data_IF_479129183050
#
_entry.id   IF_479129183050
#
_cell.length_a   1.000
_cell.length_b   1.000
_cell.length_c   1.000
_cell.angle_alpha   90.00
_cell.angle_beta   90.00
_cell.angle_gamma   90.00
#
_symmetry.space_group_name_H-M   'P 1'
#
loop_
_entity.id
_entity.type
_entity.pdbx_description
1 polymer ?
#
# COMPACT_ATOMS: atom_id res chain seq x y z
N UNK A 1 22.18 -37.06 -59.95
CA UNK A 1 23.23 -36.60 -58.93
C UNK A 1 23.49 -34.91 -58.31
N UNK A 2 23.20 -34.51 -57.40
CA UNK A 2 23.26 -33.51 -57.03
C UNK A 2 23.08 -33.29 -55.00
N UNK A 3 24.77 -33.76 -53.95
CA UNK A 3 24.46 -34.40 -52.71
C UNK A 3 23.74 -32.66 -51.98
N UNK A 4 22.83 -32.83 -51.33
CA UNK A 4 22.55 -31.64 -50.32
C UNK A 4 23.35 -31.83 -49.07
N UNK A 5 24.44 -31.04 -48.84
CA UNK A 5 25.22 -31.24 -47.71
C UNK A 5 24.28 -30.54 -46.08
N UNK A 6 23.92 -31.52 -45.57
CA UNK A 6 23.55 -31.16 -44.52
C UNK A 6 24.05 -30.39 -43.24
N UNK A 7 24.22 -29.05 -43.25
CA UNK A 7 24.88 -28.76 -41.98
C UNK A 7 24.36 -28.42 -40.68
N UNK A 8 24.41 -29.80 -40.12
CA UNK A 8 24.35 -29.30 -38.41
C UNK A 8 24.76 -28.08 -38.06
N UNK A 9 23.60 -26.94 -37.61
CA UNK A 9 23.93 -25.62 -36.64
C UNK A 9 23.66 -26.55 -35.60
N UNK A 10 24.26 -26.52 -34.82
CA UNK A 10 24.55 -26.68 -33.60
C UNK A 10 24.27 -25.31 -32.41
N UNK A 11 23.06 -25.75 -32.54
CA UNK A 11 22.31 -24.05 -31.15
C UNK A 11 22.99 -24.79 -30.25
N UNK A 12 24.24 -24.26 -29.50
CA UNK A 12 24.77 -24.51 -28.16
C UNK A 12 23.84 -23.14 -27.18
N UNK A 13 22.70 -23.60 -26.65
CA UNK A 13 22.42 -23.08 -25.83
C UNK A 13 23.56 -22.23 -24.46
N UNK A 14 23.55 -21.51 -24.75
CA UNK A 14 24.22 -20.36 -23.31
C UNK A 14 23.51 -20.52 -22.55
N UNK A 15 23.60 -21.23 -21.69
CA UNK A 15 22.90 -21.33 -19.78
C UNK A 15 23.73 -20.53 -19.63
N UNK A 16 23.10 -18.98 -19.02
CA UNK A 16 23.33 -18.01 -18.55
C UNK A 16 23.87 -19.35 -16.86
N UNK A 17 24.73 -19.01 -16.62
CA UNK A 17 25.22 -19.37 -15.39
C UNK A 17 25.01 -18.82 -13.79
N UNK A 18 23.12 -18.84 -13.67
CA UNK A 18 23.37 -18.42 -12.85
C UNK A 18 23.96 -18.69 -11.14
N UNK A 19 24.06 -18.18 -10.51
CA UNK A 19 24.30 -18.76 -9.09
C UNK A 19 23.36 -19.33 -8.21
N UNK A 20 23.44 -20.24 -7.57
CA UNK A 20 22.71 -21.54 -6.50
C UNK A 20 21.66 -20.89 -6.47
N UNK A 21 21.57 -19.24 -5.72
CA UNK A 21 20.58 -18.14 -4.97
C UNK A 21 20.01 -17.27 -6.46
N UNK A 22 20.49 -17.29 -7.52
CA UNK A 22 20.00 -16.06 -8.18
C UNK A 22 18.24 -15.92 -8.26
N UNK A 23 17.53 -17.57 -8.55
CA UNK A 23 16.27 -17.52 -8.77
C UNK A 23 15.21 -17.54 -7.04
N UNK A 24 16.70 -18.10 -5.77
CA UNK A 24 16.12 -18.25 -4.58
C UNK A 24 14.69 -17.81 -4.21
N UNK A 25 14.08 -18.14 -3.17
CA UNK A 25 13.73 -17.10 -2.35
C UNK A 25 13.30 -18.42 -1.07
N UNK A 26 12.75 -17.16 -0.16
CA UNK A 26 12.72 -17.93 1.44
C UNK A 26 10.74 -17.69 1.82
N UNK A 27 10.56 -19.12 1.50
CA UNK A 27 9.20 -19.56 1.72
C UNK A 27 9.10 -19.46 3.62
N UNK A 28 7.94 -18.64 3.72
CA UNK A 28 7.66 -19.07 5.36
C UNK A 28 6.58 -18.71 5.74
N UNK A 29 6.61 -19.90 6.93
CA UNK A 29 4.80 -20.18 7.48
C UNK A 29 4.84 -20.13 8.79
N UNK A 30 3.78 -20.64 9.29
CA UNK A 30 3.48 -20.55 10.97
C UNK A 30 2.82 -22.07 11.05
N UNK A 31 2.91 -22.73 12.12
CA UNK A 31 2.47 -24.06 12.41
C UNK A 31 1.03 -23.99 12.27
N UNK A 32 0.35 -22.70 12.16
CA UNK A 32 -1.47 -22.53 12.19
C UNK A 32 -1.65 -21.07 11.48
N UNK A 33 -2.92 -21.10 11.41
CA UNK A 33 -3.09 -19.34 11.32
C UNK A 33 -2.65 -18.44 12.01
N UNK A 34 -1.61 -17.56 11.57
CA UNK A 34 -0.79 -16.64 12.76
C UNK A 34 -1.43 -15.35 12.82
N UNK A 35 -2.48 -15.27 12.78
CA UNK A 35 -3.43 -14.20 13.18
C UNK A 35 -4.46 -15.60 14.78
N UNK A 36 -4.19 -16.23 14.45
CA UNK A 36 -5.17 -17.17 15.31
C UNK A 36 -4.29 -17.95 17.43
N UNK A 37 -3.34 -16.85 17.16
CA UNK A 37 -2.39 -17.34 18.50
C UNK A 37 -3.25 -16.44 19.36
N UNK A 38 -3.18 -17.07 21.09
CA UNK A 38 -3.57 -16.65 22.34
C UNK A 38 -2.21 -15.94 23.15
N UNK A 39 -2.15 -15.53 23.79
CA UNK A 39 -1.20 -14.80 24.72
C UNK A 39 -1.15 -16.08 25.34
N UNK A 40 0.46 -15.63 25.76
CA UNK A 40 1.08 -17.66 26.26
C UNK A 40 1.10 -18.44 25.22
N UNK A 41 0.82 -18.54 24.33
CA UNK A 41 0.83 -19.53 23.34
C UNK A 41 1.95 -19.17 22.61
N UNK A 42 2.51 -20.60 22.15
CA UNK A 42 3.47 -21.09 21.19
C UNK A 42 3.23 -20.72 19.78
N UNK A 43 4.00 -19.92 19.10
CA UNK A 43 4.18 -19.44 17.90
C UNK A 43 5.37 -20.40 17.29
N UNK A 44 5.46 -21.18 16.12
CA UNK A 44 6.33 -21.89 15.81
C UNK A 44 6.39 -21.51 13.88
N UNK A 45 7.56 -20.72 13.48
CA UNK A 45 7.83 -20.09 12.39
C UNK A 45 9.07 -21.16 11.61
N UNK A 46 8.07 -21.60 10.47
CA UNK A 46 9.21 -22.21 9.62
C UNK A 46 9.49 -21.63 8.09
N UNK A 47 10.78 -21.44 7.90
CA UNK A 47 11.29 -20.51 7.25
C UNK A 47 12.39 -21.94 6.08
N UNK A 48 12.12 -21.99 4.92
CA UNK A 48 13.44 -22.64 3.73
C UNK A 48 13.08 -22.01 2.55
N UNK A 49 14.23 -22.32 1.91
CA UNK A 49 14.40 -21.76 0.56
C UNK A 49 13.56 -22.37 -0.33
N UNK A 50 13.94 -21.39 -1.75
CA UNK A 50 13.00 -22.54 -2.55
C UNK A 50 13.74 -21.68 -3.75
N UNK A 51 13.49 -22.95 -4.94
CA UNK A 51 13.98 -22.35 -6.17
C UNK A 51 15.72 -22.33 -6.18
N UNK A 52 16.16 -22.97 -5.46
CA UNK A 52 17.71 -23.45 -5.53
C UNK A 52 18.64 -24.02 -6.62
N UNK A 53 19.20 -23.30 -7.28
CA UNK A 53 19.59 -24.10 -8.81
C UNK A 53 21.11 -24.88 -8.42
N UNK A 54 20.22 -25.86 -7.52
CA UNK A 54 22.04 -26.42 -7.10
C UNK A 54 22.16 -27.05 -5.78
N UNK A 55 23.44 -27.41 -4.92
CA UNK A 55 23.59 -27.57 -4.16
C UNK A 55 24.00 -26.31 -3.27
N UNK A 56 23.68 -25.62 -2.36
CA UNK A 56 24.25 -24.95 -1.44
C UNK A 56 25.86 -24.98 -0.69
N UNK A 57 27.03 -24.14 -1.36
CA UNK A 57 28.48 -24.45 -0.49
C UNK A 57 28.43 -24.27 0.74
N UNK A 58 28.79 -24.94 1.43
CA UNK A 58 29.39 -25.62 2.87
C UNK A 58 29.91 -24.15 3.12
N UNK A 59 29.38 -23.18 4.25
CA UNK A 59 30.19 -22.11 5.21
C UNK A 59 30.39 -20.89 3.68
N UNK A 60 29.54 -21.24 2.75
CA UNK A 60 29.40 -19.79 2.03
C UNK A 60 27.87 -18.79 2.48
N UNK A 61 26.94 -19.33 2.65
CA UNK A 61 25.93 -18.51 2.48
C UNK A 61 25.04 -18.76 4.10
N UNK A 62 24.47 -17.91 4.83
CA UNK A 62 23.83 -18.15 6.62
C UNK A 62 22.84 -17.18 6.20
N UNK A 63 21.83 -17.72 6.86
CA UNK A 63 20.69 -16.95 7.27
C UNK A 63 20.69 -16.03 8.44
N UNK A 64 20.84 -14.68 8.36
CA UNK A 64 21.16 -13.77 9.36
C UNK A 64 19.25 -13.45 9.68
N UNK A 65 19.19 -13.56 10.70
CA UNK A 65 17.39 -12.93 11.32
C UNK A 65 17.21 -12.56 12.75
N UNK A 66 16.31 -12.06 12.64
CA UNK A 66 15.68 -11.04 14.07
C UNK A 66 14.71 -11.80 14.07
N UNK A 67 14.21 -11.83 15.74
CA UNK A 67 12.87 -11.21 16.16
C UNK A 67 12.22 -10.21 16.84
N UNK A 68 11.42 -9.67 16.85
CA UNK A 68 11.11 -8.47 17.20
C UNK A 68 9.81 -8.42 17.71
N UNK A 69 9.36 -8.28 18.44
CA UNK A 69 8.00 -7.92 18.88
C UNK A 69 7.08 -7.38 19.58
N UNK A 70 6.43 -6.79 19.58
CA UNK A 70 4.95 -5.59 20.18
C UNK A 70 5.37 -5.62 22.09
N UNK A 71 5.56 -6.75 22.13
CA UNK A 71 6.56 -7.17 23.48
C UNK A 71 7.67 -6.26 24.04
N UNK A 72 8.09 -5.86 22.96
CA UNK A 72 9.63 -4.98 22.93
C UNK A 72 10.79 -5.91 23.12
N UNK A 73 10.60 -7.63 22.81
CA UNK A 73 11.83 -8.19 22.92
C UNK A 73 12.35 -8.09 21.44
N UNK A 74 13.58 -8.31 21.75
CA UNK A 74 14.60 -8.48 20.13
C UNK A 74 15.17 -9.68 20.54
N UNK A 75 15.67 -10.63 19.53
CA UNK A 75 16.40 -11.46 19.46
C UNK A 75 16.75 -11.37 18.12
N UNK A 76 18.26 -12.36 18.10
CA UNK A 76 18.54 -12.42 15.87
C UNK A 76 19.50 -13.47 16.38
N UNK A 77 20.35 -13.83 15.33
CA UNK A 77 21.37 -14.91 15.07
C UNK A 77 21.78 -15.20 13.50
N UNK A 78 22.75 -15.89 13.53
CA UNK A 78 22.97 -16.00 12.14
C UNK A 78 23.23 -17.57 11.90
N UNK A 79 23.06 -18.28 11.16
CA UNK A 79 22.97 -19.97 11.00
C UNK A 79 23.28 -20.43 9.66
N UNK A 80 23.96 -21.22 9.61
CA UNK A 80 24.25 -21.43 8.10
C UNK A 80 22.77 -21.59 7.31
N UNK A 81 22.75 -21.23 5.90
CA UNK A 81 22.03 -21.49 5.08
C UNK A 81 21.95 -23.24 4.43
N UNK A 82 21.26 -24.08 5.02
CA UNK A 82 20.68 -25.51 4.46
C UNK A 82 19.17 -25.46 3.40
N UNK A 83 19.64 -26.48 2.99
CA UNK A 83 18.37 -27.23 2.19
C UNK A 83 17.19 -27.45 3.23
N UNK A 84 17.25 -27.92 4.52
CA UNK A 84 16.51 -27.61 5.66
C UNK A 84 15.84 -26.70 6.34
N UNK A 85 14.42 -26.67 6.70
CA UNK A 85 13.82 -25.19 6.79
C UNK A 85 14.70 -25.19 8.29
N UNK A 86 14.56 -23.36 8.64
CA UNK A 86 15.08 -23.02 9.72
C UNK A 86 13.65 -22.82 10.44
N UNK A 87 14.13 -23.49 11.67
CA UNK A 87 12.51 -23.52 12.46
C UNK A 87 13.05 -22.58 13.69
N UNK A 88 11.63 -21.44 14.09
CA UNK A 88 12.31 -20.42 15.00
C UNK A 88 11.07 -20.14 16.17
N UNK A 89 10.61 -20.82 17.17
CA UNK A 89 9.66 -20.65 18.67
C UNK A 89 9.92 -19.71 19.23
N UNK A 90 8.79 -18.96 19.25
CA UNK A 90 8.24 -17.72 20.00
C UNK A 90 7.19 -17.76 20.90
N UNK A 91 6.72 -16.47 21.28
CA UNK A 91 5.49 -16.35 21.73
C UNK A 91 5.01 -15.04 22.48
N UNK A 92 3.88 -13.85 22.57
CA UNK A 92 3.53 -13.72 22.90
C UNK A 92 3.05 -13.10 24.34
N UNK A 93 3.20 -12.87 25.52
CA UNK A 93 2.10 -12.84 26.67
C UNK A 93 1.38 -12.11 26.43
N UNK A 94 0.76 -10.93 25.62
CA UNK A 94 -0.33 -10.23 25.33
C UNK A 94 -0.84 -9.75 24.34
N UNK A 95 -1.85 -9.22 23.65
CA UNK A 95 -2.21 -8.99 22.47
C UNK A 95 -0.87 -8.08 22.01
N UNK A 96 -1.04 -8.40 19.78
CA UNK A 96 -0.03 -7.90 19.69
C UNK A 96 0.45 -8.56 18.15
N UNK A 97 1.44 -8.01 17.99
CA UNK A 97 2.48 -9.20 16.95
C UNK A 97 4.43 -9.58 17.30
N UNK A 98 4.18 -10.46 16.50
CA UNK A 98 5.88 -10.68 16.45
C UNK A 98 6.22 -10.43 15.29
N UNK A 99 7.36 -9.84 14.79
CA UNK A 99 7.89 -9.84 13.45
C UNK A 99 9.17 -11.00 13.16
N UNK A 100 9.44 -11.83 12.70
CA UNK A 100 10.63 -12.21 12.01
C UNK A 100 10.96 -12.08 10.57
N UNK A 101 12.38 -11.70 10.33
CA UNK A 101 13.13 -11.17 9.37
C UNK A 101 14.50 -12.01 9.14
N UNK A 102 14.44 -12.75 7.85
CA UNK A 102 15.82 -13.28 7.82
C UNK A 102 16.23 -13.31 6.15
N UNK A 103 17.47 -12.68 6.51
CA UNK A 103 18.24 -11.77 5.25
C UNK A 103 19.19 -13.65 4.93
N UNK A 104 19.59 -13.69 3.58
CA UNK A 104 20.98 -14.59 3.34
C UNK A 104 21.94 -13.34 3.16
N UNK A 105 22.78 -13.83 4.06
CA UNK A 105 24.11 -12.89 3.43
C UNK A 105 25.23 -14.25 3.60
N UNK A 106 26.41 -13.46 3.29
CA UNK A 106 27.29 -13.95 3.09
C UNK A 106 28.58 -14.36 4.61
N UNK A 107 29.59 -14.61 4.42
CA UNK A 107 30.57 -15.24 5.57
C UNK A 107 30.76 -13.98 6.40
N UNK A 108 30.78 -12.73 5.60
CA UNK A 108 31.20 -11.59 6.48
C UNK A 108 29.98 -10.70 7.05
N UNK A 109 28.42 -11.32 6.40
CA UNK A 109 27.44 -10.40 6.65
C UNK A 109 26.99 -9.89 5.83
N UNK A 110 27.38 -9.41 4.73
CA UNK A 110 27.02 -8.84 3.52
C UNK A 110 25.77 -9.63 2.94
N UNK A 111 24.98 -8.65 2.75
CA UNK A 111 23.55 -9.74 1.95
C UNK A 111 23.49 -9.63 0.78
N UNK A 112 23.28 -11.40 0.09
CA UNK A 112 23.23 -11.98 -1.35
C UNK A 112 22.12 -10.95 -2.14
N UNK A 113 22.62 -10.41 -3.39
CA UNK A 113 21.92 -9.48 -4.31
C UNK A 113 22.13 -10.17 -5.32
N UNK A 114 21.02 -10.99 -5.53
CA UNK A 114 20.36 -11.73 -6.91
C UNK A 114 21.06 -10.98 -8.24
N UNK A 115 21.78 -11.56 -9.08
CA UNK A 115 21.97 -11.50 -10.83
C UNK A 115 20.62 -12.28 -11.62
N UNK A 116 20.55 -10.84 -12.67
CA UNK A 116 19.52 -11.76 -13.59
C UNK A 116 19.91 -12.57 -14.15
N UNK A 117 19.25 -13.50 -14.67
CA UNK A 117 19.52 -15.15 -15.43
C UNK A 117 18.88 -15.31 -16.41
N UNK A 118 18.26 -14.41 -17.03
CA UNK A 118 17.71 -14.27 -18.29
C UNK A 118 18.11 -13.63 -19.76
N UNK A 119 18.06 -14.20 -20.61
CA UNK A 119 18.58 -13.82 -22.06
C UNK A 119 18.21 -12.29 -22.34
N UNK A 120 18.97 -11.23 -21.98
CA UNK A 120 18.69 -9.78 -22.18
C UNK A 120 18.97 -9.74 -23.96
N UNK A 121 19.12 -10.38 -24.79
CA UNK A 121 19.17 -10.29 -26.31
C UNK A 121 17.64 -9.95 -26.77
N UNK A 122 17.15 -10.68 -26.10
CA UNK A 122 15.41 -11.10 -26.78
C UNK A 122 14.85 -9.47 -26.29
N UNK A 123 13.76 -9.37 -26.96
CA UNK A 123 12.74 -8.38 -26.66
C UNK A 123 12.05 -8.59 -25.07
N UNK A 124 11.38 -10.01 -24.87
CA UNK A 124 10.71 -10.55 -23.54
C UNK A 124 12.35 -10.71 -22.47
N UNK A 125 12.96 -10.94 -22.62
CA UNK A 125 14.38 -10.95 -21.60
C UNK A 125 14.76 -9.26 -21.31
N UNK A 126 15.05 -8.12 -22.64
CA UNK A 126 14.63 -6.76 -22.07
C UNK A 126 13.71 -6.55 -21.00
N UNK A 127 12.42 -6.69 -21.46
CA UNK A 127 11.47 -6.93 -20.96
C UNK A 127 11.44 -7.23 -19.41
N UNK A 128 11.86 -8.52 -19.00
CA UNK A 128 12.59 -9.01 -17.40
C UNK A 128 13.41 -8.83 -16.84
N UNK A 129 14.27 -8.10 -17.25
CA UNK A 129 15.48 -7.22 -17.18
C UNK A 129 15.32 -5.99 -16.79
N UNK A 130 14.79 -5.18 -17.15
CA UNK A 130 13.80 -4.09 -16.90
C UNK A 130 13.26 -4.19 -15.25
N UNK A 131 12.54 -5.04 -15.96
CA UNK A 131 11.49 -5.55 -14.69
C UNK A 131 12.48 -6.20 -13.77
N UNK A 132 13.36 -6.22 -13.46
CA UNK A 132 13.90 -7.26 -12.37
C UNK A 132 15.24 -6.09 -12.25
N UNK A 133 15.51 -5.00 -12.73
CA UNK A 133 15.99 -3.81 -11.88
C UNK A 133 15.37 -2.48 -10.97
N UNK A 134 14.09 -3.17 -10.77
CA UNK A 134 13.19 -2.66 -10.19
C UNK A 134 12.78 -3.26 -9.08
N UNK A 135 12.94 -4.89 -9.08
CA UNK A 135 12.72 -5.89 -7.70
C UNK A 135 13.73 -5.37 -6.82
N UNK A 136 13.40 -6.52 -5.39
CA UNK A 136 14.03 -6.39 -4.66
C UNK A 136 14.52 -7.05 -4.45
N UNK A 137 16.18 -7.35 -4.72
CA UNK A 137 17.15 -8.60 -5.63
C UNK A 137 17.66 -9.20 -4.74
N UNK A 138 17.08 -9.38 -2.86
CA UNK A 138 17.93 -10.07 -1.71
C UNK A 138 16.99 -11.22 -1.75
N UNK A 139 17.34 -12.06 -1.64
CA UNK A 139 16.81 -13.56 -0.77
C UNK A 139 16.73 -13.41 0.88
N UNK A 140 15.24 -13.77 0.69
CA UNK A 140 14.71 -12.72 2.24
C UNK A 140 13.49 -13.40 2.38
N UNK A 141 12.95 -13.47 3.83
CA UNK A 141 11.90 -13.77 4.15
C UNK A 141 11.47 -12.46 5.42
N UNK A 142 10.45 -11.69 5.37
CA UNK A 142 10.21 -10.85 6.38
C UNK A 142 8.71 -11.17 6.63
N UNK A 143 7.98 -11.30 7.42
CA UNK A 143 6.58 -11.98 8.19
C UNK A 143 6.56 -12.03 10.01
N UNK A 144 5.25 -12.31 10.13
CA UNK A 144 4.96 -12.01 11.69
C UNK A 144 3.81 -13.00 11.79
N UNK A 145 3.29 -13.15 12.61
CA UNK A 145 2.16 -13.67 13.78
C UNK A 145 1.40 -13.01 14.90
N UNK A 146 0.16 -12.70 14.95
CA UNK A 146 -0.53 -12.01 16.16
C UNK A 146 -1.12 -12.79 17.08
N UNK A 147 -0.82 -12.54 18.49
CA UNK A 147 -1.89 -13.18 19.14
C UNK A 147 -3.00 -12.26 19.96
N UNK A 148 -3.79 -12.81 19.90
CA UNK A 148 -5.56 -11.69 20.07
C UNK A 148 -5.98 -10.85 19.42
N UNK A 149 -5.44 -10.37 18.24
CA UNK A 149 -5.33 -8.99 17.43
C UNK A 149 -6.94 -8.85 18.14
N UNK A 150 -7.66 -9.48 18.51
CA UNK A 150 -9.11 -8.55 18.48
C UNK A 150 -9.35 -7.68 19.31
N UNK A 151 -8.56 -8.32 20.19
CA UNK A 151 -8.02 -6.94 21.86
C UNK A 151 -7.65 -5.84 21.30
N UNK A 152 -6.83 -5.45 20.72
CA UNK A 152 -6.30 -4.62 19.81
C UNK A 152 -6.71 -3.26 19.75
N UNK A 153 -6.96 -2.39 20.46
CA UNK A 153 -7.80 -1.10 21.23
C UNK A 153 -6.83 0.09 20.11
N UNK A 154 -7.40 1.08 18.83
CA UNK A 154 -6.30 2.30 18.44
C UNK A 154 -6.37 2.96 19.73
N UNK A 155 -5.51 4.32 19.67
CA UNK A 155 -5.64 5.45 20.54
C UNK A 155 -6.87 5.94 20.44
N UNK A 156 -7.46 6.27 21.82
CA UNK A 156 -8.88 7.13 21.37
C UNK A 156 -8.85 8.40 20.44
N UNK A 157 -9.85 8.30 20.10
CA UNK A 157 -10.01 9.84 18.67
C UNK A 157 -10.41 11.57 19.31
N UNK A 158 -9.87 11.99 19.07
CA UNK A 158 -10.19 13.65 19.53
C UNK A 158 -11.52 13.73 19.60
N UNK A 159 -11.73 14.31 21.01
CA UNK A 159 -12.85 14.35 21.66
C UNK A 159 -14.32 15.13 20.86
N UNK A 160 -14.10 16.16 19.83
CA UNK A 160 -14.76 16.70 19.01
C UNK A 160 -14.82 16.16 17.56
N UNK A 161 -13.91 15.29 17.12
CA UNK A 161 -13.43 14.57 15.32
C UNK A 161 -14.68 15.28 15.13
N UNK A 162 -15.95 14.60 15.17
CA UNK A 162 -17.13 15.02 14.79
C UNK A 162 -17.69 16.13 14.43
N UNK A 163 -17.24 17.31 15.28
CA UNK A 163 -17.49 18.65 15.14
C UNK A 163 -16.54 19.47 14.75
N UNK A 164 -15.30 18.74 14.48
CA UNK A 164 -14.46 19.06 13.80
C UNK A 164 -14.47 19.12 12.19
N UNK A 165 -15.07 17.79 11.74
CA UNK A 165 -15.32 17.74 10.36
C UNK A 165 -16.61 17.48 9.78
N UNK A 166 -17.57 18.56 10.56
CA UNK A 166 -18.54 19.27 10.10
C UNK A 166 -18.09 20.61 10.11
N UNK A 167 -17.23 21.12 10.43
CA UNK A 167 -16.94 22.48 10.24
C UNK A 167 -16.32 22.64 9.18
N UNK A 168 -15.55 21.69 9.10
CA UNK A 168 -14.68 21.65 7.68
C UNK A 168 -15.48 20.87 6.48
N UNK A 169 -16.38 20.51 6.73
CA UNK A 169 -16.96 20.18 5.51
C UNK A 169 -18.52 21.25 5.03
N UNK A 170 -18.57 21.80 5.95
CA UNK A 170 -19.59 23.15 5.81
C UNK A 170 -18.89 23.97 5.12
N UNK A 171 -17.52 24.18 5.42
CA UNK A 171 -16.49 25.32 4.58
C UNK A 171 -16.57 24.85 3.04
N UNK A 172 -16.60 23.19 3.02
CA UNK A 172 -16.08 22.76 1.29
C UNK A 172 -17.71 22.91 1.00
N UNK A 173 -18.86 23.09 1.00
CA UNK A 173 -20.26 23.28 0.93
C UNK A 173 -20.69 24.37 0.53
N UNK A 174 -19.57 25.44 1.06
CA UNK A 174 -19.57 27.17 0.67
C UNK A 174 -19.09 27.28 -1.01
N UNK A 175 -18.25 25.77 -1.57
CA UNK A 175 -17.70 26.20 -2.80
C UNK A 175 -18.46 25.53 -3.93
N UNK A 176 -19.02 25.92 -4.83
CA UNK A 176 -19.47 24.86 -5.85
C UNK A 176 -19.32 23.87 -6.10
N UNK A 177 -19.42 22.84 -7.05
CA UNK A 177 -19.05 21.86 -7.53
C UNK A 177 -18.69 21.85 -8.90
N UNK A 178 -18.01 22.54 -8.94
CA UNK A 178 -17.70 23.19 -10.45
C UNK A 178 -16.20 22.43 -10.63
N UNK A 179 -16.10 21.45 -12.18
CA UNK A 179 -14.93 21.08 -12.53
C UNK A 179 -14.78 21.73 -14.12
N UNK A 180 -13.56 21.75 -14.47
CA UNK A 180 -13.35 21.97 -15.80
C UNK A 180 -12.66 20.70 -16.69
N UNK A 181 -13.32 20.10 -17.83
CA UNK A 181 -12.40 18.92 -18.72
C UNK A 181 -11.67 19.33 -19.78
N UNK A 182 -10.91 18.95 -19.83
CA UNK A 182 -10.15 18.83 -21.16
C UNK A 182 -9.94 17.14 -21.69
N UNK A 183 -10.05 17.07 -22.63
CA UNK A 183 -10.16 15.39 -23.09
C UNK A 183 -8.88 15.35 -23.70
N UNK A 184 -7.88 14.20 -23.32
CA UNK A 184 -6.60 13.85 -23.87
C UNK A 184 -6.90 12.45 -24.52
N UNK A 185 -5.67 11.96 -24.82
CA UNK A 185 -5.96 10.43 -26.01
C UNK A 185 -5.74 9.29 -25.41
N UNK A 186 -6.75 8.50 -25.75
CA UNK A 186 -7.21 7.45 -25.14
C UNK A 186 -6.63 6.37 -26.09
N UNK A 187 -5.98 5.20 -25.67
CA UNK A 187 -5.88 3.93 -26.50
C UNK A 187 -7.04 3.05 -26.77
N UNK A 188 -7.74 3.08 -25.25
CA UNK A 188 -9.33 2.24 -25.45
C UNK A 188 -10.56 2.58 -25.78
N UNK A 189 -10.82 2.87 -27.44
CA UNK A 189 -12.01 3.56 -28.21
C UNK A 189 -13.59 3.05 -27.18
N UNK A 190 -13.53 2.44 -26.84
CA UNK A 190 -15.06 2.32 -25.77
C UNK A 190 -14.96 3.01 -24.60
N UNK A 191 -13.50 4.19 -24.31
CA UNK A 191 -13.68 5.05 -23.06
C UNK A 191 -12.90 6.35 -23.37
N UNK A 192 -13.36 7.54 -22.99
CA UNK A 192 -12.75 8.40 -22.90
C UNK A 192 -11.72 9.12 -21.85
N UNK A 193 -10.72 9.68 -22.01
CA UNK A 193 -10.28 10.62 -20.91
C UNK A 193 -10.48 11.88 -20.73
N UNK A 194 -10.30 12.65 -19.59
CA UNK A 194 -9.98 14.12 -19.38
C UNK A 194 -9.35 14.20 -18.38
N UNK A 195 -8.52 15.03 -18.55
CA UNK A 195 -7.66 16.03 -17.73
C UNK A 195 -8.67 16.81 -17.37
N UNK A 196 -8.78 16.99 -15.27
CA UNK A 196 -9.80 17.48 -14.66
C UNK A 196 -8.92 18.27 -14.01
N UNK A 197 -9.75 19.20 -13.69
CA UNK A 197 -9.70 20.72 -12.38
C UNK A 197 -11.03 20.90 -11.48
N UNK A 198 -11.01 20.21 -10.31
CA UNK A 198 -12.19 21.02 -9.60
C UNK A 198 -11.77 21.59 -8.39
N UNK A 199 -12.95 22.65 -8.29
CA UNK A 199 -12.82 23.88 -7.45
C UNK A 199 -13.39 23.34 -5.87
N UNK A 200 -12.34 23.96 -5.14
CA UNK A 200 -12.20 22.35 -3.73
C UNK A 200 -11.85 24.14 -2.28
N UNK A 201 -12.42 23.87 -1.39
CA UNK A 201 -11.98 24.50 -0.46
C UNK A 201 -10.54 24.63 0.14
N UNK A 202 -10.38 25.13 0.46
CA UNK A 202 -8.54 25.52 0.68
C UNK A 202 -8.12 26.49 -0.59
N UNK A 203 -6.16 26.47 -0.82
CA UNK A 203 -5.80 26.69 -1.50
C UNK A 203 -5.30 26.16 -2.82
N UNK A 204 -5.88 24.50 -2.71
CA UNK A 204 -5.32 23.86 -4.06
C UNK A 204 -6.76 23.03 -4.43
N UNK A 205 -7.17 23.23 -5.62
CA UNK A 205 -8.66 22.22 -6.33
C UNK A 205 -7.93 20.74 -6.38
N UNK A 206 -9.09 19.92 -6.87
CA UNK A 206 -8.82 18.59 -6.72
C UNK A 206 -8.25 18.68 -8.37
N UNK A 207 -7.12 17.61 -8.79
CA UNK A 207 -6.70 17.48 -9.98
C UNK A 207 -6.55 16.34 -10.25
N UNK A 208 -6.81 15.66 -11.52
CA UNK A 208 -7.21 14.31 -11.95
C UNK A 208 -7.28 13.90 -13.26
N UNK A 209 -7.20 12.73 -13.78
CA UNK A 209 -7.97 12.43 -14.65
C UNK A 209 -9.44 11.46 -14.77
N UNK A 210 -10.19 11.67 -15.08
CA UNK A 210 -11.33 11.10 -15.37
C UNK A 210 -11.89 10.40 -16.94
N UNK A 211 -11.83 8.95 -16.50
CA UNK A 211 -12.18 7.86 -17.88
C UNK A 211 -13.59 8.32 -17.42
N UNK A 212 -14.21 8.13 -18.71
CA UNK A 212 -16.01 7.60 -19.18
C UNK A 212 -15.97 6.73 -19.79
N UNK A 213 -16.89 5.62 -19.78
CA UNK A 213 -17.24 4.73 -20.84
C UNK A 213 -17.91 5.47 -22.12
N UNK A 214 -17.56 4.95 -23.39
CA UNK A 214 -18.06 5.90 -24.26
C UNK A 214 -19.73 5.74 -24.65
N UNK A 215 -20.04 4.47 -24.15
CA UNK A 215 -21.44 4.42 -24.11
C UNK A 215 -22.40 5.34 -23.06
N UNK A 216 -21.84 5.87 -22.58
CA UNK A 216 -22.06 7.03 -21.77
C UNK A 216 -23.38 7.59 -22.69
N UNK A 217 -22.58 8.23 -24.16
CA UNK A 217 -23.86 8.76 -25.13
C UNK A 217 -24.40 8.48 -25.77
N UNK A 218 -24.89 7.02 -25.41
CA UNK A 218 -26.20 6.27 -25.48
C UNK A 218 -27.48 5.93 -24.26
N UNK A 219 -27.00 6.53 -23.35
CA UNK A 219 -27.63 6.42 -22.34
C UNK A 219 -27.24 5.16 -21.29
N UNK A 220 -26.16 4.75 -21.66
CA UNK A 220 -25.61 4.00 -20.37
C UNK A 220 -25.39 4.77 -19.24
N UNK A 221 -25.26 4.05 -17.92
CA UNK A 221 -24.56 4.28 -16.80
C UNK A 221 -24.11 3.18 -16.19
N UNK A 222 -23.23 3.88 -15.26
CA UNK A 222 -22.14 3.01 -14.63
C UNK A 222 -21.80 3.03 -13.01
N UNK A 223 -21.15 2.06 -12.69
CA UNK A 223 -20.28 3.09 -10.91
C UNK A 223 -19.27 3.93 -11.45
N UNK A 224 -19.31 4.83 -10.54
CA UNK A 224 -18.03 5.47 -10.42
C UNK A 224 -17.15 4.89 -9.34
N UNK A 225 -16.03 5.24 -9.48
CA UNK A 225 -14.73 5.28 -8.60
C UNK A 225 -13.98 6.01 -8.77
N UNK A 226 -13.30 6.48 -7.07
CA UNK A 226 -12.00 7.09 -6.93
C UNK A 226 -11.11 6.49 -6.57
N UNK A 227 -10.16 6.69 -7.56
CA UNK A 227 -8.74 6.39 -7.10
C UNK A 227 -8.01 7.07 -7.00
N UNK A 228 -6.73 6.83 -5.80
CA UNK A 228 -5.95 7.64 -5.30
C UNK A 228 -4.58 6.79 -5.32
N UNK A 229 -2.99 7.97 -5.13
CA UNK A 229 -2.12 7.55 -5.02
C UNK A 229 -1.82 7.24 -3.37
N UNK A 230 -0.56 6.36 -3.64
CA UNK A 230 0.59 6.53 -2.57
C UNK A 230 1.56 7.37 -2.84
N UNK A 231 2.09 7.68 -1.60
CA UNK A 231 2.97 8.68 -0.89
C UNK A 231 4.24 8.56 -1.72
N UNK A 232 4.14 9.86 -2.81
CA UNK A 232 4.76 10.40 -3.31
C UNK A 232 6.13 10.91 -3.76
N UNK A 233 5.76 11.36 -1.99
CA UNK A 233 7.16 12.55 -1.51
C UNK A 233 6.76 13.45 -2.66
N UNK A 234 8.03 14.14 -2.57
CA UNK A 234 7.90 15.61 -3.42
C UNK A 234 8.42 15.38 -4.45
N UNK A 235 7.80 14.30 -5.41
CA UNK A 235 7.79 13.94 -6.88
C UNK A 235 6.66 14.60 -7.24
N UNK A 236 5.63 14.96 -6.80
CA UNK A 236 4.31 15.36 -7.01
C UNK A 236 4.04 15.24 -8.53
N UNK A 237 4.61 13.85 -9.43
CA UNK A 237 3.87 13.87 -10.39
C UNK A 237 2.51 13.36 -10.58
N UNK A 238 1.54 13.61 -12.02
CA UNK A 238 0.65 12.75 -11.86
C UNK A 238 0.54 12.07 -13.79
N UNK A 239 1.08 11.47 -14.39
CA UNK A 239 1.38 11.03 -15.96
C UNK A 239 0.05 10.47 -16.42
N UNK A 240 -0.17 11.14 -17.39
CA UNK A 240 -1.76 11.30 -18.40
C UNK A 240 -1.68 9.67 -18.38
N UNK A 241 -3.05 9.10 -18.06
CA UNK A 241 -2.90 7.71 -18.51
C UNK A 241 -3.02 7.42 -19.75
N UNK A 242 -2.53 6.46 -20.30
CA UNK A 242 -2.59 5.80 -21.89
C UNK A 242 -3.87 5.12 -22.46
N UNK A 243 -4.89 4.96 -21.09
CA UNK A 243 -6.17 4.14 -21.37
C UNK A 243 -6.68 3.87 -20.39
N UNK A 244 -8.46 3.74 -20.69
CA UNK A 244 -9.26 3.49 -19.49
C UNK A 244 -9.88 2.46 -19.30
N UNK A 245 -10.59 2.15 -18.56
CA UNK A 245 -11.87 1.10 -18.36
C UNK A 245 -12.92 1.71 -18.85
N UNK A 246 -13.77 0.84 -19.71
CA UNK A 246 -15.04 1.28 -20.33
C UNK A 246 -16.52 0.39 -19.60
N UNK A 247 -15.94 -0.26 -18.04
CA UNK A 247 -16.98 -0.88 -17.22
C UNK A 247 -17.34 -0.07 -16.18
N UNK A 248 -16.47 0.98 -15.45
CA UNK A 248 -16.34 2.12 -14.94
C UNK A 248 -16.07 3.79 -15.13
N UNK A 249 -16.83 4.71 -13.89
CA UNK A 249 -16.16 5.81 -14.37
C UNK A 249 -15.54 6.12 -13.54
N UNK A 250 -13.90 6.80 -14.04
CA UNK A 250 -12.76 6.37 -12.90
C UNK A 250 -12.62 7.60 -12.73
N UNK A 251 -12.62 8.58 -11.36
CA UNK A 251 -11.68 9.79 -11.56
C UNK A 251 -10.57 9.24 -10.66
N UNK A 252 -9.34 9.62 -10.97
CA UNK A 252 -7.80 9.06 -10.39
C UNK A 252 -7.44 10.15 -10.01
N UNK A 253 -7.13 10.95 -8.68
CA UNK A 253 -6.79 12.33 -8.65
C UNK A 253 -5.25 12.10 -7.61
N UNK A 254 -4.50 13.13 -7.88
CA UNK A 254 -3.46 13.61 -7.23
C UNK A 254 -3.44 14.15 -5.99
N UNK A 255 -2.95 13.50 -4.53
CA UNK A 255 -2.95 13.96 -3.49
C UNK A 255 -2.64 15.50 -3.18
N UNK A 256 -2.37 16.24 -3.82
CA UNK A 256 -1.38 17.44 -3.79
C UNK A 256 -2.32 18.57 -4.39
N UNK A 257 -3.37 18.28 -5.50
CA UNK A 257 -3.77 19.35 -6.48
C UNK A 257 -3.16 19.90 -7.43
N UNK A 258 -2.09 19.06 -7.84
CA UNK A 258 -1.04 19.19 -8.78
C UNK A 258 -1.81 20.24 -10.17
N UNK A 259 -0.94 21.41 -10.59
CA UNK A 259 -1.82 21.87 -12.20
C UNK A 259 -1.24 21.00 -13.14
N UNK A 260 -2.10 20.59 -13.48
CA UNK A 260 -1.88 19.26 -15.20
C UNK A 260 -1.01 20.01 -16.15
N UNK A 261 -0.35 19.33 -16.52
CA UNK A 261 0.46 20.06 -18.50
C UNK A 261 -1.29 20.21 -19.41
N UNK A 262 -2.29 19.54 -19.39
CA UNK A 262 -3.41 19.93 -20.17
C UNK A 262 -3.80 21.95 -19.65
N UNK A 263 -3.73 21.48 -17.99
CA UNK A 263 -3.91 23.37 -17.66
C UNK A 263 -3.09 23.99 -18.03
N UNK A 264 -2.10 24.02 -18.58
CA UNK A 264 -0.44 24.89 -18.96
C UNK A 264 0.53 24.66 -17.72
N UNK A 265 0.47 23.13 -17.13
CA UNK A 265 1.44 23.38 -15.76
C UNK A 265 2.79 23.16 -16.92
N UNK A 266 3.63 23.77 -16.02
CA UNK A 266 5.44 23.22 -16.77
C UNK A 266 6.04 23.10 -15.64
N UNK A 267 7.33 22.42 -15.85
CA UNK A 267 8.44 22.14 -15.18
C UNK A 267 8.74 22.76 -13.72
N UNK A 268 8.24 23.94 -14.41
CA UNK A 268 8.34 25.08 -12.94
C UNK A 268 7.48 25.23 -11.81
N UNK A 269 6.29 24.97 -13.06
CA UNK A 269 5.23 24.37 -11.75
C UNK A 269 5.13 23.34 -10.72
N UNK A 270 5.42 22.39 -11.06
CA UNK A 270 5.82 21.01 -10.73
C UNK A 270 6.86 20.98 -9.40
N UNK A 271 8.04 21.82 -10.05
CA UNK A 271 9.23 21.94 -8.87
C UNK A 271 8.63 23.19 -7.86
N UNK A 272 7.80 24.08 -8.22
CA UNK A 272 7.23 24.74 -7.76
C UNK A 272 6.05 24.16 -6.27
N UNK A 273 5.76 23.40 -7.09
CA UNK A 273 4.56 22.67 -5.71
C UNK A 273 5.52 21.55 -4.75
N UNK A 274 6.53 21.17 -5.70
CA UNK A 274 7.48 20.48 -4.23
C UNK A 274 7.49 21.35 -3.15
N UNK A 275 8.07 22.23 -3.40
CA UNK A 275 8.56 23.43 -2.46
C UNK A 275 7.10 23.87 -1.72
N UNK A 276 6.51 24.33 -2.37
CA UNK A 276 4.88 24.99 -1.12
C UNK A 276 4.30 23.64 -0.32
N UNK A 277 4.98 22.40 -0.89
CA UNK A 277 4.17 21.10 0.06
C UNK A 277 4.70 20.93 0.86
N UNK A 278 6.22 20.88 1.21
CA UNK A 278 6.97 21.19 2.05
C UNK A 278 6.55 22.09 3.68
N UNK A 279 7.00 21.81 4.50
CA UNK A 279 7.18 22.50 5.89
C UNK A 279 8.33 22.17 6.39
N UNK A 280 8.76 24.03 6.78
CA UNK A 280 10.64 23.94 7.55
C UNK A 280 11.05 22.89 6.43
N UNK A 281 12.14 22.13 7.31
CA UNK A 281 12.99 21.06 6.57
C UNK A 281 12.04 19.88 6.11
N UNK A 282 11.10 19.70 5.99
CA UNK A 282 10.58 18.37 6.26
C UNK A 282 9.23 18.38 4.73
N UNK A 283 9.39 16.75 4.47
CA UNK A 283 8.51 16.67 3.12
C UNK A 283 6.94 17.26 3.78
N UNK A 284 6.02 16.61 3.07
CA UNK A 284 4.85 17.22 2.96
C UNK A 284 4.13 16.15 4.27
N UNK A 285 3.01 16.47 5.30
CA UNK A 285 2.79 16.18 5.98
C UNK A 285 3.71 14.94 7.76
N UNK A 286 5.31 15.49 7.23
CA UNK A 286 6.22 15.21 8.56
C UNK A 286 6.40 16.04 9.40
N UNK A 287 6.16 17.31 9.07
CA UNK A 287 6.27 18.48 10.21
C UNK A 287 5.63 18.21 11.39
N UNK A 288 6.15 18.33 12.98
CA UNK A 288 4.96 18.53 13.61
C UNK A 288 4.64 19.19 14.02
N UNK A 289 5.29 20.49 13.67
CA UNK A 289 4.38 21.90 14.37
C UNK A 289 3.94 22.45 13.34
N UNK A 290 3.71 22.19 12.17
CA UNK A 290 2.53 22.50 11.10
C UNK A 290 1.29 21.38 11.43
N UNK A 291 1.89 19.71 12.03
CA UNK A 291 0.71 19.18 12.07
C UNK A 291 0.26 19.36 13.80
N UNK A 292 0.64 20.38 14.68
CA UNK A 292 0.02 20.73 15.75
C UNK A 292 -1.08 21.32 15.69
N UNK A 293 -1.46 21.80 14.78
CA UNK A 293 -2.92 22.99 14.51
C UNK A 293 -3.42 21.80 12.92
N UNK A 294 -4.47 20.92 13.58
CA UNK A 294 -5.48 20.36 12.54
C UNK A 294 -6.10 21.56 11.69
N UNK A 295 -6.07 22.64 11.75
CA UNK A 295 -6.57 23.45 10.64
C UNK A 295 -5.49 23.69 9.54
N UNK A 296 -4.23 23.59 9.66
CA UNK A 296 -3.16 23.72 9.20
C UNK A 296 -2.23 22.17 7.93
N UNK A 297 -2.31 21.34 9.28
CA UNK A 297 -1.79 20.39 8.80
C UNK A 297 -2.55 19.78 7.25
N UNK A 298 -1.41 19.48 6.81
CA UNK A 298 -1.19 18.74 5.02
C UNK A 298 -2.76 17.98 4.83
N UNK A 299 -2.90 17.25 5.81
CA UNK A 299 -4.10 16.19 5.57
C UNK A 299 -5.21 16.79 5.64
N UNK A 300 -5.36 18.21 6.27
CA UNK A 300 -6.63 18.64 6.13
C UNK A 300 -6.95 18.63 4.52
N UNK A 301 -6.42 19.75 4.18
CA UNK A 301 -6.88 19.99 2.64
C UNK A 301 -6.70 18.79 1.78
N UNK A 302 -6.37 17.84 1.91
CA UNK A 302 -6.35 16.43 0.97
C UNK A 302 -7.53 15.27 1.65
N UNK A 303 -7.94 15.51 2.82
CA UNK A 303 -9.49 15.14 2.99
C UNK A 303 -10.92 15.69 2.22
N UNK A 304 -10.37 17.12 2.21
CA UNK A 304 -11.55 17.71 1.70
C UNK A 304 -11.28 17.90 0.02
N UNK A 305 -9.81 17.73 -0.66
CA UNK A 305 -9.82 16.73 -2.34
C UNK A 305 -10.69 15.49 -2.32
N UNK A 306 -10.27 14.85 -1.26
CA UNK A 306 -11.16 13.36 -1.06
C UNK A 306 -12.42 13.62 -1.39
N UNK A 307 -13.16 14.09 -0.19
CA UNK A 307 -14.45 14.50 -0.28
C UNK A 307 -15.07 15.46 -1.74
N UNK A 308 -14.21 16.14 -1.76
CA UNK A 308 -15.06 17.14 -3.35
C UNK A 308 -14.53 16.25 -4.26
N UNK A 309 -13.99 15.22 -4.21
CA UNK A 309 -13.67 13.88 -5.82
C UNK A 309 -15.34 13.54 -5.92
N UNK A 310 -15.51 13.09 -4.82
CA UNK A 310 -16.87 12.27 -4.48
C UNK A 310 -18.03 12.76 -5.15
N UNK A 311 -18.09 14.04 -4.64
CA UNK A 311 -19.21 14.97 -4.73
C UNK A 311 -19.34 15.08 -6.16
N UNK A 312 -18.07 15.34 -6.91
CA UNK A 312 -18.08 15.49 -8.44
C UNK A 312 -18.27 14.25 -9.14
N UNK A 313 -17.63 13.32 -8.63
CA UNK A 313 -17.98 12.10 -9.35
C UNK A 313 -19.70 11.46 -9.68
N UNK A 314 -20.52 11.78 -8.57
CA UNK A 314 -22.03 11.84 -8.41
C UNK A 314 -22.87 13.27 -9.32
N UNK A 315 -21.74 14.06 -9.82
CA UNK A 315 -22.56 15.19 -10.74
C UNK A 315 -22.14 14.24 -12.19
N UNK A 316 -21.03 13.57 -12.58
CA UNK A 316 -20.93 12.89 -13.62
C UNK A 316 -21.49 12.10 -14.90
N UNK A 317 -22.10 12.89 -15.98
CA UNK A 317 -23.25 12.20 -16.97
C UNK A 317 -22.77 10.65 -16.93
N UNK A 318 -23.11 9.52 -16.81
CA UNK A 318 -23.50 8.34 -17.10
C UNK A 318 -23.21 7.38 -15.61
N UNK A 319 -22.80 8.31 -14.50
CA UNK A 319 -22.89 7.46 -13.16
C UNK A 319 -24.09 6.93 -12.82
N UNK A 320 -24.65 6.12 -12.20
CA UNK A 320 -25.63 4.79 -12.26
C UNK A 320 -26.74 5.65 -10.99
N UNK A 321 -26.07 6.48 -10.39
CA UNK A 321 -26.71 6.73 -8.71
C UNK A 321 -26.65 6.35 -7.49
N UNK A 322 -25.70 5.18 -7.50
CA UNK A 322 -25.50 4.27 -6.64
C UNK A 322 -24.76 3.63 -6.01
N UNK A 323 -23.51 3.27 -7.47
CA UNK A 323 -22.99 2.86 -7.03
C UNK A 323 -21.28 2.98 -6.62
N UNK A 324 -20.74 4.05 -5.56
CA UNK A 324 -19.51 4.70 -5.51
C UNK A 324 -18.31 4.14 -4.73
N UNK A 325 -17.26 3.74 -5.50
CA UNK A 325 -16.06 2.92 -5.36
C UNK A 325 -15.36 4.01 -4.40
N UNK A 326 -14.50 3.83 -3.96
CA UNK A 326 -12.85 4.24 -3.91
C UNK A 326 -12.23 3.17 -3.43
N UNK A 327 -10.82 3.04 -4.10
CA UNK A 327 -9.29 2.46 -3.78
C UNK A 327 -8.11 3.18 -4.45
N UNK A 328 -7.24 2.47 -3.33
CA UNK A 328 -5.84 3.00 -3.01
C UNK A 328 -5.22 1.85 -2.44
N UNK A 329 -3.84 2.25 -2.52
CA UNK A 329 -2.69 1.52 -1.83
C UNK A 329 -2.04 2.22 -0.76
N UNK A 330 -1.80 2.35 0.23
CA UNK A 330 -0.83 3.11 1.09
C UNK A 330 -1.07 4.15 1.33
N UNK A 331 -0.87 5.71 1.80
CA UNK A 331 -1.09 6.59 1.69
C UNK A 331 -2.53 6.28 0.58
N UNK A 332 -3.07 5.91 -0.36
CA UNK A 332 -4.06 6.17 -1.06
C UNK A 332 -4.73 5.28 -0.87
N UNK A 333 -4.47 4.28 0.10
CA UNK A 333 -5.42 3.12 1.35
C UNK A 333 -5.68 4.12 2.09
N UNK A 334 -5.53 5.44 2.81
CA UNK A 334 -5.80 6.11 3.82
C UNK A 334 -6.65 7.11 3.69
N UNK A 335 -6.54 7.12 2.21
CA UNK A 335 -7.26 8.38 1.35
C UNK A 335 -8.76 7.76 1.18
N UNK A 336 -8.51 6.27 0.80
CA UNK A 336 -9.54 5.10 0.72
C UNK A 336 -10.74 5.06 1.50
N UNK A 337 -9.87 5.21 2.79
CA UNK A 337 -10.71 4.91 4.33
C UNK A 337 -11.50 6.26 4.67
N UNK A 338 -10.83 7.60 4.64
CA UNK A 338 -11.29 9.18 4.20
C UNK A 338 -12.74 8.95 3.51
N UNK A 339 -12.59 7.99 2.15
CA UNK A 339 -13.22 8.65 1.58
C UNK A 339 -14.90 7.90 1.69
N UNK A 340 -14.44 6.45 2.31
CA UNK A 340 -15.35 5.71 2.77
C UNK A 340 -16.05 6.29 3.77
N UNK A 341 -15.11 6.90 4.98
CA UNK A 341 -16.05 8.01 6.20
C UNK A 341 -16.11 8.66 5.80
N UNK A 342 -16.50 9.70 4.90
CA UNK A 342 -16.41 11.30 5.15
C UNK A 342 -17.91 11.29 4.46
N UNK A 343 -19.42 10.40 5.01
CA UNK A 343 -20.14 10.42 4.73
C UNK A 343 -20.67 11.32 2.97
N UNK A 344 -20.28 10.19 1.70
CA UNK A 344 -20.88 10.92 0.58
C UNK A 344 -21.90 9.83 0.00
N UNK A 345 -21.06 8.53 0.40
CA UNK A 345 -22.27 6.97 0.44
C UNK A 345 -21.30 6.35 -0.53
N UNK A 346 -19.80 6.10 0.00
CA UNK A 346 -19.29 5.22 -0.83
C UNK A 346 -20.03 3.74 -0.20
N UNK A 347 -19.83 2.94 -1.56
CA UNK A 347 -20.74 1.59 -1.12
C UNK A 347 -19.59 0.46 -1.35
N UNK A 348 -19.04 0.65 -1.85
CA UNK A 348 -17.27 0.27 -1.90
C UNK A 348 -15.83 0.35 -1.61
N UNK A 349 -15.38 0.24 -0.76
CA UNK A 349 -13.58 0.73 -0.16
C UNK A 349 -12.75 -0.07 -0.23
N UNK A 350 -11.66 -0.55 -1.15
CA UNK A 350 -11.05 -1.34 -1.30
C UNK A 350 -9.15 -1.06 -1.04
N UNK A 351 -9.30 -0.81 -0.19
CA UNK A 351 -7.67 -0.42 0.65
C UNK A 351 -6.86 -1.34 0.64
N UNK A 352 -5.43 -1.00 -0.04
CA UNK A 352 -4.39 -2.13 0.15
C UNK A 352 -3.48 -1.32 0.78
N UNK A 353 -2.47 -2.09 1.55
CA UNK A 353 -1.53 -1.95 2.81
C UNK A 353 -1.72 -0.82 2.99
N UNK A 354 -2.91 -0.52 3.31
CA UNK A 354 -2.98 1.38 4.45
C UNK A 354 -2.38 1.78 5.36
N UNK A 355 -1.90 3.00 4.46
CA UNK A 355 -1.07 3.69 5.53
C UNK A 355 -1.84 4.36 6.80
N UNK A 356 -1.02 4.76 7.39
CA UNK A 356 -1.22 6.03 8.66
C UNK A 356 -2.81 5.27 9.74
N UNK A 357 -2.69 3.87 10.02
CA UNK A 357 -3.60 2.94 10.70
C UNK A 357 -3.11 3.28 12.05
N UNK A 358 -3.40 4.15 13.34
CA UNK A 358 -2.90 4.10 14.50
C UNK A 358 -1.80 4.88 14.60
N UNK A 359 -2.00 5.94 13.87
CA UNK A 359 -0.81 6.73 13.97
C UNK A 359 0.50 6.71 15.39
N UNK A 360 -0.68 6.94 16.22
CA UNK A 360 0.15 7.30 17.82
C UNK A 360 1.13 5.87 18.12
N UNK A 361 0.94 5.01 17.47
CA UNK A 361 1.82 4.14 17.52
C UNK A 361 2.92 3.15 16.71
N UNK A 362 2.89 4.24 15.47
CA UNK A 362 3.75 4.43 14.69
C UNK A 362 5.28 5.52 14.51
N UNK A 363 6.21 4.80 14.59
CA UNK A 363 7.69 6.01 14.02
C UNK A 363 8.46 5.72 16.01
N UNK A 364 9.59 6.47 15.36
CA UNK A 364 10.61 6.78 16.51
C UNK A 364 10.07 7.63 17.46
N UNK A 365 9.38 8.55 17.40
CA UNK A 365 8.59 9.17 18.95
C UNK A 365 7.53 8.70 19.15
N UNK A 366 7.57 7.54 19.04
CA UNK A 366 6.39 6.64 19.79
C UNK A 366 5.74 6.97 21.50
N UNK A 367 4.37 7.47 21.16
CA UNK A 367 4.23 7.33 22.86
C UNK A 367 3.33 6.33 23.77
N UNK A 368 3.51 5.34 22.57
CA UNK A 368 2.59 4.24 23.31
C UNK A 368 4.04 2.80 24.00
N UNK A 369 4.33 2.72 25.49
CA UNK A 369 5.41 2.29 25.67
C UNK A 369 5.26 0.29 25.58
N UNK A 370 3.47 0.48 25.09
CA UNK A 370 3.65 -1.25 25.24
C UNK A 370 3.52 -1.95 23.95
N UNK A 371 4.15 -0.79 22.68
CA UNK A 371 4.10 -1.72 21.41
C UNK A 371 5.60 -1.25 20.98
N UNK A 372 6.24 -2.12 20.64
CA UNK A 372 8.25 -1.73 20.08
C UNK A 372 8.28 -1.98 18.56
N UNK A 373 7.60 -2.56 17.44
CA UNK A 373 7.52 -2.93 16.35
C UNK A 373 7.97 -1.65 15.02
N UNK A 374 7.77 -0.18 15.59
CA UNK A 374 7.55 0.79 14.10
C UNK A 374 8.82 1.26 14.63
N UNK A 375 9.96 0.60 13.98
CA UNK A 375 11.44 1.79 14.69
C UNK A 375 12.48 2.04 13.08
N UNK A 376 11.58 1.95 12.12
CA UNK A 376 12.46 2.09 10.70
C UNK A 376 11.87 3.40 9.88
N UNK A 377 12.46 4.43 11.04
CA UNK A 377 12.43 6.14 10.25
C UNK A 377 11.60 6.81 9.19
N UNK A 378 10.16 6.32 8.79
CA UNK A 378 9.71 6.46 7.77
C UNK A 378 8.02 6.62 7.87
N UNK A 379 8.58 7.05 9.48
CA UNK A 379 6.79 7.40 10.21
C UNK A 379 6.45 8.90 10.35
N UNK A 380 5.62 9.79 10.53
CA UNK A 380 5.34 10.63 10.93
C UNK A 380 4.92 10.78 11.88
N UNK A 381 5.77 11.83 12.70
CA UNK A 381 5.57 11.84 14.25
C UNK A 381 4.35 12.45 14.71
N UNK A 382 3.79 11.72 15.96
CA UNK A 382 2.75 11.75 16.50
C UNK A 382 2.67 13.27 16.94
N UNK A 383 1.44 14.09 16.94
CA UNK A 383 0.81 15.40 17.54
C UNK A 383 -0.59 14.64 17.79
N UNK A 384 -1.52 15.53 18.90
CA UNK A 384 -3.02 14.76 19.45
C UNK A 384 -4.13 15.63 17.94
N UNK A 385 -3.78 16.32 17.42
CA UNK A 385 -4.52 16.92 15.98
C UNK A 385 -4.34 15.96 14.79
N UNK A 386 -3.16 14.58 14.67
CA UNK A 386 -3.17 13.85 13.62
C UNK A 386 -4.20 12.85 14.16
N UNK A 387 -4.82 12.70 15.68
CA UNK A 387 -6.49 12.23 15.40
C UNK A 387 -7.23 12.12 14.95
N UNK A 388 -7.32 13.75 13.80
CA UNK A 388 -8.54 13.43 13.07
C UNK A 388 -8.35 13.22 11.58
N UNK A 389 -7.25 12.79 11.27
CA UNK A 389 -6.68 12.33 10.04
C UNK A 389 -6.40 10.65 9.78
N UNK A 390 -6.31 9.69 11.12
CA UNK A 390 -6.13 8.72 11.44
C UNK A 390 -6.93 7.71 10.94
N UNK A 391 -6.49 6.82 9.73
CA UNK A 391 -7.34 5.55 9.17
C UNK A 391 -8.29 5.28 10.58
N UNK A 392 -7.98 4.96 11.59
CA UNK A 392 -8.49 4.06 12.53
C UNK A 392 -9.83 5.33 13.18
N UNK A 393 -9.68 6.01 12.81
CA UNK A 393 -10.42 6.97 13.68
C UNK A 393 -11.81 7.51 12.51
N UNK A 394 -11.57 7.55 11.06
CA UNK A 394 -12.64 7.49 10.42
C UNK A 394 -13.21 6.30 9.75
N UNK A 395 -12.46 5.20 9.85
CA UNK A 395 -12.71 3.45 10.01
C UNK A 395 -13.94 3.25 11.05
N UNK A 396 -14.06 4.20 11.58
CA UNK A 396 -16.09 4.28 12.43
C UNK A 396 -16.65 4.42 12.12
N UNK A 397 -16.56 5.50 11.11
CA UNK A 397 -17.50 6.26 10.72
C UNK A 397 -18.39 5.55 8.96
N UNK A 398 -17.58 4.74 8.77
CA UNK A 398 -17.81 3.71 7.17
C UNK A 398 -19.19 2.77 7.66
N UNK A 399 -20.30 3.41 6.57
CA UNK A 399 -21.22 3.21 7.17
C UNK A 399 -21.89 1.50 6.65
N UNK A 400 -22.57 1.47 7.05
CA UNK A 400 -23.22 -0.26 7.41
C UNK A 400 -23.52 -0.86 5.98
N UNK A 401 -23.80 -0.02 4.74
CA UNK A 401 -23.92 0.30 3.30
C UNK A 401 -22.65 -0.22 2.79
N UNK A 402 -21.67 0.25 3.41
CA UNK A 402 -20.19 -0.01 2.23
C UNK A 402 -19.76 -0.81 2.88
N UNK A 403 -19.43 -1.96 1.58
CA UNK A 403 -18.38 -3.64 1.80
C UNK A 403 -16.68 -2.65 2.08
N UNK A 404 -16.38 -3.29 2.86
CA UNK A 404 -14.68 -2.73 3.04
C UNK A 404 -14.13 -3.71 2.81
N UNK A 405 -12.96 -3.64 1.77
CA UNK A 405 -11.98 -4.96 1.15
C UNK A 405 -10.78 -4.61 1.29
N UNK A 406 -10.10 -4.82 3.10
CA UNK A 406 -9.08 -4.57 2.73
C UNK A 406 -7.56 -5.73 1.84
N UNK A 407 -7.98 -5.26 0.98
CA UNK A 407 -7.19 -6.09 -0.71
C UNK A 407 -5.80 -6.88 -0.27
N UNK A 408 -4.87 -6.17 1.05
CA UNK A 408 -3.45 -6.69 1.04
C UNK A 408 -3.31 -6.21 2.46
N UNK A 409 -3.07 -6.99 3.43
CA UNK A 409 -2.46 -6.97 5.28
C UNK A 409 -0.77 -7.23 4.67
N UNK A 410 0.52 -6.34 4.68
CA UNK A 410 1.44 -7.87 4.51
C UNK A 410 1.39 -8.14 6.15
N UNK A 411 2.22 -9.68 6.16
CA UNK A 411 2.43 -9.51 7.96
C UNK A 411 3.82 -9.03 7.83
N UNK A 412 4.86 -8.85 7.06
CA UNK A 412 6.01 -8.26 7.21
C UNK A 412 6.17 -7.06 6.17
N UNK A 413 4.84 -6.29 6.49
CA UNK A 413 4.67 -4.87 5.75
C UNK A 413 4.58 -3.88 7.43
N UNK A 414 6.09 -3.51 7.66
CA UNK A 414 6.26 -2.46 8.89
C UNK A 414 6.30 -0.70 8.29
N UNK A 415 6.28 -0.66 7.23
CA UNK A 415 5.41 0.70 6.10
C UNK A 415 4.29 0.91 6.88
N UNK A 416 3.69 -0.34 6.91
CA UNK A 416 2.09 -0.21 7.06
C UNK A 416 1.36 -1.42 8.26
N UNK A 417 2.02 -1.32 9.75
CA UNK A 417 2.23 -2.32 10.35
C UNK A 417 1.00 -3.20 10.17
N UNK A 418 1.21 -4.56 10.72
CA UNK A 418 0.03 -5.49 11.46
C UNK A 418 -0.86 -4.87 12.37
N UNK A 419 0.06 -4.47 13.34
CA UNK A 419 -0.78 -3.86 14.57
C UNK A 419 -2.03 -2.83 14.33
N UNK A 420 -1.57 -1.70 13.06
CA UNK A 420 -2.31 -1.26 12.85
C UNK A 420 -3.23 -1.15 12.01
N UNK A 421 -3.24 -1.63 11.12
CA UNK A 421 -4.16 -2.67 10.32
C UNK A 421 -5.18 -2.99 10.63
N UNK A 422 -4.55 -3.95 12.66
CA UNK A 422 -5.72 -5.12 13.14
C UNK A 422 -6.57 -3.97 13.70
N UNK A 423 -5.87 -3.15 14.25
CA UNK A 423 -6.76 -1.94 15.39
C UNK A 423 -7.84 -0.62 14.31
N UNK A 424 -7.49 -0.87 12.87
CA UNK A 424 -8.35 -0.01 12.01
C UNK A 424 -9.26 -0.60 11.79
N UNK A 425 -9.33 -2.22 11.66
CA UNK A 425 -9.94 -2.85 11.24
C UNK A 425 -11.01 -3.64 12.10
N UNK A 426 -10.43 -3.52 13.76
CA UNK A 426 -11.43 -3.53 14.97
C UNK A 426 -12.56 -2.72 14.96
N UNK A 427 -12.15 -1.32 14.89
CA UNK A 427 -12.83 0.09 14.93
C UNK A 427 -14.29 -0.36 13.42
N UNK A 428 -13.98 -1.25 12.50
CA UNK A 428 -15.07 -1.01 11.47
C UNK A 428 -16.23 -1.66 11.94
N UNK A 429 -16.80 -1.32 11.54
CA UNK A 429 -18.57 -1.66 11.84
C UNK A 429 -19.04 -2.45 10.41
N UNK A 430 -18.77 -1.95 9.56
CA UNK A 430 -19.10 -2.19 8.29
C UNK A 430 -19.13 -3.75 7.75
N UNK A 431 -20.15 -4.44 6.88
CA UNK A 431 -19.39 -5.46 6.35
C UNK A 431 -17.98 -5.76 5.55
N UNK A 432 -16.91 -6.06 5.94
CA UNK A 432 -15.91 -6.14 5.92
C UNK A 432 -14.70 -7.33 5.28
N UNK A 433 -14.01 -7.24 4.53
CA UNK A 433 -12.89 -8.22 3.92
C UNK A 433 -11.86 -7.92 4.45
N UNK A 434 -10.70 -8.74 4.95
CA UNK A 434 -9.13 -8.75 4.71
C UNK A 434 -8.45 -9.60 4.35
N UNK A 435 -7.34 -9.40 3.64
CA UNK A 435 -6.70 -10.60 3.18
C UNK A 435 -5.03 -10.43 3.70
N UNK A 436 -4.25 -11.03 4.54
CA UNK A 436 -3.25 -11.17 4.97
C UNK A 436 -2.41 -12.01 4.53
N UNK A 437 -1.34 -11.36 4.40
CA UNK A 437 -0.07 -12.07 3.65
C UNK A 437 0.62 -12.36 4.26
N UNK A 438 1.42 -13.57 4.47
CA UNK A 438 2.66 -13.76 5.04
C UNK A 438 3.89 -13.62 4.42
N UNK A 439 5.18 -13.20 4.89
CA UNK A 439 6.39 -12.81 3.65
C UNK A 439 5.95 -11.54 2.90
N UNK A 440 4.81 -11.03 2.97
CA UNK A 440 4.38 -9.62 2.28
C UNK A 440 4.95 -8.60 2.83
N UNK A 441 6.13 -7.76 2.53
CA UNK A 441 6.71 -5.80 2.63
C UNK A 441 5.49 -5.65 1.69
N UNK A 442 5.94 -4.37 2.20
CA UNK A 442 5.26 -2.69 1.67
C UNK A 442 5.49 -2.99 -0.02
N UNK A 443 6.26 -3.47 -0.72
CA UNK A 443 7.04 -3.45 -2.07
C UNK A 443 7.28 -4.46 -2.31
N UNK A 444 7.09 -5.70 -1.83
CA UNK A 444 7.05 -6.90 -1.86
C UNK A 444 6.10 -7.82 -1.36
N UNK A 445 5.92 -9.01 -2.64
CA UNK A 445 4.71 -9.67 -2.08
C UNK A 445 5.32 -11.30 -2.96
N UNK A 446 5.80 -12.37 -2.06
CA UNK A 446 6.37 -13.84 -2.49
C UNK A 446 6.06 -13.56 -3.79
N UNK A 447 6.66 -14.61 -4.50
CA UNK A 447 6.57 -14.84 -6.10
C UNK A 447 5.49 -15.67 -6.55
N UNK A 448 5.10 -16.25 -5.45
CA UNK A 448 4.66 -17.57 -5.90
C UNK A 448 3.90 -17.98 -4.09
N UNK A 449 2.56 -18.22 -4.93
CA UNK A 449 1.33 -18.99 -4.03
C UNK A 449 1.76 -19.89 -3.27
N UNK A 450 1.05 -20.56 -2.24
CA UNK A 450 1.28 -21.46 -1.34
C UNK A 450 1.10 -21.84 0.42
N UNK A 451 0.42 -22.64 0.20
CA UNK A 451 0.00 -23.07 1.73
C UNK A 451 0.18 -22.36 2.99
N UNK A 452 -0.47 -21.64 3.12
CA UNK A 452 -0.48 -20.79 5.08
C UNK A 452 0.19 -19.63 4.52
N UNK A 453 0.56 -19.17 3.11
CA UNK A 453 0.96 -17.72 2.39
C UNK A 453 0.23 -16.54 2.63
N UNK A 454 -1.69 -16.98 2.66
CA UNK A 454 -2.55 -15.99 1.81
C UNK A 454 -3.78 -16.38 3.71
N UNK A 455 -4.27 -15.51 4.18
CA UNK A 455 -5.19 -15.43 5.52
C UNK A 455 -6.30 -14.82 5.16
N UNK A 456 -7.17 -15.04 4.72
CA UNK A 456 -9.10 -14.32 4.69
C UNK A 456 -9.59 -14.34 5.48
N UNK A 457 -9.85 -13.13 6.53
CA UNK A 457 -10.82 -12.81 7.10
C UNK A 457 -12.23 -12.44 6.67
N UNK A 458 -13.57 -12.48 7.00
CA UNK A 458 -14.72 -11.84 6.41
C UNK A 458 -15.36 -11.85 7.65
N UNK A 459 -15.96 -10.53 7.79
CA UNK A 459 -17.08 -10.34 9.06
C UNK A 459 -18.43 -9.73 8.32
N UNK A 460 -19.29 -9.71 8.89
CA UNK A 460 -20.74 -9.14 8.66
C UNK A 460 -20.84 -7.33 9.10
N UNK A 461 -21.93 -7.28 9.05
CA UNK A 461 -21.66 -5.75 9.44
C UNK A 461 -22.46 -5.88 10.98
N UNK A 462 -21.74 -5.35 12.07
CA UNK A 462 -21.85 -5.33 13.54
C UNK A 462 -22.95 -4.43 13.45
#
# INVERSE_FOLDING_TARGET
>A
MKKRIWVMSAFAAFAAFGGVLDNAWIQGTTDKNPLSYKPGEQMVFTLAPQDLDGELPVGEHFLDWSRTGDDGVVEGGKVPLTKDPFVYKTKLDKPGFVRIRATVVDKNGKRFVKKFTGDATTPEGRAAMNRFEHTNKGVFFDGGAGADIDALKSHPEPADFDAFWAKQFARLDLVPIKGERKEVPCNNKNARIYAVRIDCAGLRPVTGYLSVPAAVDAGKTFPARLETHGYSGDRCTHETPSGARDTEIVLNINAHGLKLVEFGATEADTKALRWETRSHDMSYAFDPQQNADPEVAYFNGMVLRVKRALQYLKTVEGWNGKDLLASGGSQGGLQTIWAAGCGEGVTCAESGITWCCDMYTSGKLRKDPALKLAGDGWYIGWTDALGYYDAANFAKRIPKTCFTFITRAGLGDYCCPPTGLAKMWNNMTCPKKILWVQGSQHGYVPPKAYDGRDFTREEPAK
#
